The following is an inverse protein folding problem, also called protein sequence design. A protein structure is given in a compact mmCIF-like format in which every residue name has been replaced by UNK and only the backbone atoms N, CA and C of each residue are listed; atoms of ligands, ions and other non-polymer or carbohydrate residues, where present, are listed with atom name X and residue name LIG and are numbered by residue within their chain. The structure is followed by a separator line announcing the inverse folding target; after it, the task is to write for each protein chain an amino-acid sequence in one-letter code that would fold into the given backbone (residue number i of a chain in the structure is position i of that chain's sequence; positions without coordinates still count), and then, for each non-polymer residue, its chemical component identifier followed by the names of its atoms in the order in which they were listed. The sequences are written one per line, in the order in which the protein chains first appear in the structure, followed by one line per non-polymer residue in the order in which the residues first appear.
data_IF_930879028077
#
_entry.id   IF_930879028077
#
_cell.length_a   1.000
_cell.length_b   1.000
_cell.length_c   1.000
_cell.angle_alpha   90.00
_cell.angle_beta   90.00
_cell.angle_gamma   90.00
#
_symmetry.space_group_name_H-M   'P 1'
#
loop_
_entity.id
_entity.type
_entity.pdbx_description
1 polymer ?
#
# COMPACT_ATOMS: atom_id res chain seq x y z
N UNK A 1 -3.04 22.42 -1.22
CA UNK A 1 -3.61 22.08 -2.84
C UNK A 1 -3.26 20.30 -2.46
N UNK A 2 -4.64 19.89 -2.85
CA UNK A 2 -5.01 18.31 -1.91
C UNK A 2 -4.07 17.20 -3.49
N UNK A 3 -2.77 16.75 -2.57
CA UNK A 3 -2.05 16.07 -3.70
C UNK A 3 -3.24 14.75 -4.31
N UNK A 4 -2.68 14.63 -5.44
CA UNK A 4 -3.60 14.26 -6.03
C UNK A 4 -4.00 12.46 -6.11
N UNK A 5 -2.78 12.01 -5.33
CA UNK A 5 -2.33 10.86 -5.24
C UNK A 5 -3.59 10.47 -3.57
N UNK A 6 -3.65 11.22 -2.76
CA UNK A 6 -4.85 11.12 -1.81
C UNK A 6 -6.38 10.15 -2.20
N UNK A 7 -7.01 10.67 -3.66
CA UNK A 7 -7.60 9.80 -4.25
C UNK A 7 -7.72 8.35 -4.51
N UNK A 8 -6.20 8.17 -4.55
CA UNK A 8 -6.36 6.55 -4.81
C UNK A 8 -7.00 5.69 -3.53
N UNK A 9 -7.17 6.62 -2.44
CA UNK A 9 -7.56 5.94 -1.01
C UNK A 9 -9.59 6.06 -0.82
N UNK A 10 -10.17 6.96 -1.78
CA UNK A 10 -11.26 6.82 -1.84
C UNK A 10 -12.45 5.68 -2.31
N UNK A 11 -11.35 5.07 -3.15
CA UNK A 11 -11.53 3.89 -3.77
C UNK A 11 -11.47 2.25 -3.04
N UNK A 12 -10.70 2.96 -2.05
CA UNK A 12 -10.41 0.94 -1.22
C UNK A 12 -11.27 1.00 -0.22
N UNK A 13 -11.89 -0.62 -0.63
CA UNK A 13 -12.69 -1.40 0.08
C UNK A 13 -12.40 -2.65 0.71
N UNK A 14 -13.09 -3.40 1.24
CA UNK A 14 -13.13 -4.44 2.16
C UNK A 14 -12.13 -5.63 1.76
N UNK A 15 -11.74 -5.36 0.26
CA UNK A 15 -11.02 -7.05 -0.47
C UNK A 15 -9.54 -6.62 -1.14
N UNK A 16 -9.32 -7.61 -1.37
CA UNK A 16 -7.82 -7.66 -1.81
C UNK A 16 -7.73 -7.14 -3.37
N UNK A 17 -8.74 -7.20 -4.41
CA UNK A 17 -8.25 -6.28 -5.61
C UNK A 17 -8.24 -4.91 -5.00
N UNK A 18 -9.57 -3.68 -4.66
CA UNK A 18 -9.02 -2.59 -4.19
C UNK A 18 -7.82 -2.32 -3.62
N UNK A 19 -7.58 -3.09 -2.48
CA UNK A 19 -6.35 -2.65 -1.56
C UNK A 19 -5.30 -2.68 -2.97
N UNK A 20 -5.08 -3.58 -4.03
CA UNK A 20 -4.00 -3.76 -4.87
C UNK A 20 -4.40 -2.94 -6.39
N UNK A 21 -5.43 -1.94 -6.40
CA UNK A 21 -5.18 -1.05 -6.79
C UNK A 21 -5.18 0.08 -6.32
N UNK A 22 -5.64 0.50 -5.36
CA UNK A 22 -4.91 1.51 -4.50
C UNK A 22 -3.26 1.63 -5.04
N UNK A 23 -2.66 0.45 -4.28
CA UNK A 23 -1.38 0.56 -4.11
C UNK A 23 -0.33 0.98 -5.77
N UNK A 24 -1.21 0.45 -6.73
CA UNK A 24 -1.12 0.46 -8.02
C UNK A 24 -1.42 2.38 -8.17
N UNK A 25 -2.53 2.51 -8.33
CA UNK A 25 -2.43 3.73 -8.08
C UNK A 25 -1.63 4.94 -7.71
N UNK A 26 -1.09 5.01 -6.54
CA UNK A 26 0.13 5.08 -5.50
C UNK A 26 0.96 5.30 -6.35
N UNK A 27 1.21 4.13 -6.72
CA UNK A 27 2.39 4.04 -7.58
C UNK A 27 2.80 4.66 -9.03
N UNK A 28 1.44 4.59 -9.47
CA UNK A 28 1.30 5.92 -10.75
C UNK A 28 1.59 7.63 -10.48
N UNK A 29 1.34 7.44 -9.22
CA UNK A 29 1.24 8.94 -8.83
C UNK A 29 2.89 9.29 -8.05
N UNK A 30 3.52 8.01 -8.31
CA UNK A 30 5.43 8.37 -8.05
C UNK A 30 5.31 8.21 -6.12
N UNK A 31 4.03 7.71 -5.67
CA UNK A 31 4.50 6.94 -4.65
C UNK A 31 5.57 5.61 -3.98
N UNK A 32 6.05 5.41 -3.53
CA UNK A 32 6.49 4.47 -2.73
C UNK A 32 5.99 3.75 -1.84
N UNK A 33 5.79 2.45 -2.53
CA UNK A 33 4.79 1.74 -1.08
C UNK A 33 5.94 0.39 -1.03
N UNK A 34 6.29 0.19 0.00
CA UNK A 34 7.36 -0.71 0.85
C UNK A 34 7.12 -1.89 2.12
N UNK A 35 7.57 -2.63 1.92
CA UNK A 35 7.35 -3.24 3.05
C UNK A 35 8.06 -3.40 4.56
N UNK A 36 7.72 -3.14 5.73
CA UNK A 36 8.51 -2.84 6.70
C UNK A 36 8.67 -3.60 8.03
N UNK A 37 9.56 -4.46 7.63
CA UNK A 37 10.05 -5.59 8.24
C UNK A 37 9.93 -5.49 10.37
N UNK A 38 9.80 -4.25 11.06
CA UNK A 38 10.18 -4.20 12.28
C UNK A 38 8.51 -3.73 12.62
N UNK A 39 7.43 -2.85 11.61
CA UNK A 39 6.23 -2.84 11.62
C UNK A 39 5.04 -4.13 11.03
N UNK A 40 5.84 -4.95 10.73
CA UNK A 40 5.54 -6.14 9.76
C UNK A 40 3.98 -5.50 8.94
N UNK A 41 4.37 -4.27 8.26
CA UNK A 41 3.07 -4.00 6.98
C UNK A 41 3.52 -3.34 5.61
N UNK A 42 2.53 -3.27 5.25
CA UNK A 42 2.91 -1.96 4.23
C UNK A 42 2.88 -0.86 4.45
N UNK A 43 4.01 0.23 4.00
CA UNK A 43 4.22 1.51 4.74
C UNK A 43 4.53 2.35 2.96
N UNK A 44 3.76 3.57 2.91
CA UNK A 44 4.85 4.80 1.97
C UNK A 44 5.76 5.04 2.61
N UNK A 45 6.89 4.99 1.81
CA UNK A 45 8.41 5.57 2.07
C UNK A 45 8.13 7.30 2.67
N UNK A 46 6.80 8.12 2.20
CA UNK A 46 6.69 9.23 2.35
C UNK A 46 6.54 9.36 4.37
N UNK A 47 5.89 8.24 4.80
CA UNK A 47 5.71 8.25 5.47
C UNK A 47 7.05 8.55 7.00
N UNK A 48 7.97 8.75 5.84
CA UNK A 48 9.34 9.03 7.50
C UNK A 48 8.88 10.53 7.55
N UNK A 49 8.72 11.35 7.15
CA UNK A 49 8.30 13.11 7.56
C UNK A 49 6.44 13.43 7.32
N UNK A 50 5.67 12.23 6.81
CA UNK A 50 4.16 12.83 6.57
C UNK A 50 3.34 11.46 7.63
N UNK A 51 3.18 11.36 8.34
CA UNK A 51 2.43 10.46 9.19
C UNK A 51 1.00 10.35 8.72
N UNK A 52 -0.04 11.00 7.88
CA UNK A 52 -1.29 11.25 7.63
C UNK A 52 -2.04 9.77 7.22
N UNK A 53 -0.68 8.63 6.26
CA UNK A 53 -1.30 7.77 5.93
C UNK A 53 -1.20 6.31 6.05
N UNK A 54 -0.27 6.80 7.62
CA UNK A 54 -0.42 5.38 8.51
C UNK A 54 -1.17 4.62 8.22
N UNK A 55 -2.61 5.21 8.92
CA UNK A 55 -3.52 4.20 9.43
C UNK A 55 -4.52 3.18 8.24
N UNK A 56 -4.18 4.18 6.42
CA UNK A 56 -5.11 3.59 5.61
C UNK A 56 -3.73 2.53 4.72
N UNK A 57 -2.46 2.74 5.29
CA UNK A 57 -1.53 1.72 4.83
C UNK A 57 -1.79 0.61 5.94
N UNK A 58 -2.22 0.35 7.18
CA UNK A 58 -2.61 -0.50 8.08
C UNK A 58 -3.47 -1.03 7.77
N UNK A 59 -4.98 -0.44 7.23
CA UNK A 59 -5.96 -0.95 6.54
C UNK A 59 -5.70 -2.12 5.49
N UNK A 60 -4.70 -1.40 4.32
CA UNK A 60 -4.10 -2.20 3.41
C UNK A 60 -3.53 -3.39 3.73
N UNK A 61 -2.54 -2.94 4.29
CA UNK A 61 -1.86 -4.67 4.95
C UNK A 61 -2.84 -5.62 5.53
N UNK A 62 -3.56 -5.06 6.22
CA UNK A 62 -4.70 -5.69 6.82
C UNK A 62 -5.46 -6.81 5.85
N UNK A 63 -6.02 -6.14 5.33
CA UNK A 63 -6.90 -6.51 3.98
C UNK A 63 -5.70 -7.33 3.22
N UNK A 64 -4.91 -6.97 2.57
CA UNK A 64 -3.91 -8.15 1.69
C UNK A 64 -3.00 -8.77 2.63
N UNK A 65 -3.35 -9.27 4.26
CA UNK A 65 -2.92 -10.19 4.87
C UNK A 65 -1.50 -9.95 4.84
N UNK A 66 -0.83 -9.19 4.77
CA UNK A 66 0.87 -8.95 4.66
C UNK A 66 1.17 -8.71 6.04
N UNK A 67 1.92 -9.15 6.74
CA UNK A 67 2.34 -9.61 7.68
C UNK A 67 4.30 -9.92 7.77
N UNK A 68 4.33 -11.21 6.91
CA UNK A 68 5.81 -11.10 6.24
C UNK A 68 5.99 -10.67 5.19
N UNK A 69 7.53 -11.20 5.15
CA UNK A 69 8.06 -10.68 3.80
C UNK A 69 7.60 -11.66 2.68
N UNK A 70 7.20 -12.88 3.10
CA UNK A 70 6.65 -13.81 2.57
C UNK A 70 5.31 -13.53 1.73
N UNK A 71 4.23 -13.09 2.77
CA UNK A 71 3.49 -12.31 2.38
C UNK A 71 3.61 -11.30 1.23
N UNK A 72 4.52 -10.19 1.81
CA UNK A 72 4.31 -9.56 0.60
C UNK A 72 4.87 -10.25 -0.69
N UNK A 73 5.65 -10.80 -0.89
CA UNK A 73 6.30 -11.42 -2.28
C UNK A 73 4.88 -12.42 -2.48
N UNK A 74 3.95 -12.94 -1.84
CA UNK A 74 3.32 -13.59 -2.59
C UNK A 74 1.57 -12.81 -3.20
N UNK A 75 1.67 -11.92 -2.78
CA UNK A 75 1.20 -10.93 -2.93
C UNK A 75 1.27 -10.13 -3.99
N UNK A 76 2.71 -10.09 -3.99
CA UNK A 76 3.09 -9.35 -5.35
C UNK A 76 3.06 -10.13 -6.25
N UNK A 77 3.73 -11.35 -6.26
CA UNK A 77 2.79 -12.70 -7.59
C UNK A 77 1.48 -12.08 -7.82
N UNK A 78 0.63 -12.52 -6.92
CA UNK A 78 -0.66 -12.47 -7.17
C UNK A 78 -1.16 -11.16 -8.13
N UNK A 79 -1.05 -10.43 -7.75
CA UNK A 79 -1.70 -8.49 -7.67
C UNK A 79 -0.26 -8.23 -8.79
N UNK A 80 0.73 -8.71 -9.48
CA UNK A 80 2.07 -7.58 -9.65
C UNK A 80 2.26 -6.18 -9.26
N UNK A 81 2.06 -6.18 -7.69
CA UNK A 81 2.16 -4.63 -6.91
C UNK A 81 3.60 -4.10 -7.09
N UNK A 82 4.59 -5.11 -8.00
CA UNK A 82 5.80 -4.39 -8.06
C UNK A 82 5.97 -3.65 -10.20
N UNK A 83 4.90 -3.97 -10.52
CA UNK A 83 4.59 -3.28 -11.95
C UNK A 83 6.28 -3.72 -12.62
N UNK A 84 6.54 -4.67 -12.83
CA UNK A 84 7.78 -4.61 -13.80
C UNK A 84 7.31 -4.75 -15.46
#
# INVERSE_FOLDING_TARGET
MRREFEKCFEHLTEDEESAAECIHCLKKHGEQVLYDEKERRLKLAREAYDRRYVNAMKTISEILKVKSRQDYEEIDKKFNLTMY
#
